data_IF_499079881676
#
_entry.id   IF_499079881676
#
_cell.length_a   1.000
_cell.length_b   1.000
_cell.length_c   1.000
_cell.angle_alpha   90.00
_cell.angle_beta   90.00
_cell.angle_gamma   90.00
#
_symmetry.space_group_name_H-M   'P 1'
#
loop_
_entity.id
_entity.type
_entity.pdbx_description
1 polymer ?
#
# COMPACT_ATOMS: atom_id res chain seq x y z
N UNK A 1 4.13 38.00 18.99
CA UNK A 1 3.60 37.05 17.88
C UNK A 1 3.03 35.95 19.56
N UNK A 2 1.42 35.28 18.77
CA UNK A 2 0.65 34.62 19.71
C UNK A 2 1.35 33.46 19.30
N UNK A 3 2.34 32.29 20.81
CA UNK A 3 2.41 30.97 20.44
C UNK A 3 1.83 30.45 20.11
N UNK A 4 1.86 30.24 19.03
CA UNK A 4 0.99 29.37 18.31
C UNK A 4 0.91 28.16 19.02
N UNK A 5 0.03 27.23 19.81
CA UNK A 5 -0.45 26.29 20.82
C UNK A 5 0.42 24.85 20.02
N UNK A 6 1.23 24.19 20.64
CA UNK A 6 1.83 22.97 20.08
C UNK A 6 0.88 22.12 19.56
N UNK A 7 1.31 21.60 18.40
CA UNK A 7 0.10 20.56 18.06
C UNK A 7 0.50 18.93 18.91
N UNK A 8 -0.31 18.98 20.11
CA UNK A 8 -0.38 17.68 20.71
C UNK A 8 -0.06 16.88 19.96
N UNK A 9 1.03 15.11 21.09
CA UNK A 9 0.88 13.93 20.26
C UNK A 9 -0.49 13.43 20.46
N UNK A 10 -1.77 13.62 21.64
CA UNK A 10 -2.91 13.04 21.40
C UNK A 10 -3.29 13.96 20.17
N UNK A 11 -3.25 15.10 19.87
CA UNK A 11 -3.94 15.42 19.05
C UNK A 11 -3.51 14.84 17.54
N UNK A 12 -1.85 14.26 17.16
CA UNK A 12 -1.60 13.88 16.11
C UNK A 12 -1.70 11.95 16.04
N UNK A 13 -1.90 11.48 16.93
CA UNK A 13 -2.29 10.20 17.32
C UNK A 13 -3.54 10.36 17.38
N UNK A 14 -4.60 10.77 17.28
CA UNK A 14 -6.11 11.11 17.15
C UNK A 14 -6.26 11.34 15.45
N UNK A 15 -5.31 12.19 15.10
CA UNK A 15 -5.37 12.45 13.47
C UNK A 15 -5.06 11.45 12.59
N UNK A 16 -4.34 10.46 13.07
CA UNK A 16 -3.64 9.92 12.52
C UNK A 16 -4.56 8.08 12.62
N UNK A 17 -5.24 8.05 13.62
CA UNK A 17 -6.20 7.04 13.77
C UNK A 17 -6.89 6.34 12.29
N UNK A 18 -7.20 7.68 11.41
CA UNK A 18 -7.79 7.52 9.99
C UNK A 18 -6.91 6.10 9.62
N UNK A 19 -5.72 6.31 9.60
CA UNK A 19 -4.66 5.06 8.53
C UNK A 19 -4.66 3.88 9.93
N UNK A 20 -5.02 4.01 10.86
CA UNK A 20 -5.03 2.87 11.25
C UNK A 20 -6.59 1.85 10.94
N UNK A 21 -7.60 2.88 10.96
CA UNK A 21 -8.94 1.74 10.45
C UNK A 21 -8.65 1.48 8.99
N UNK A 22 -7.70 2.59 8.03
CA UNK A 22 -7.92 2.15 6.54
C UNK A 22 -7.05 1.35 6.34
N UNK A 23 -5.74 0.82 7.28
CA UNK A 23 -4.82 -0.10 6.85
C UNK A 23 -5.24 -1.46 8.04
N UNK A 24 -5.94 -1.19 8.43
CA UNK A 24 -6.73 -2.44 9.58
C UNK A 24 -8.04 -3.09 8.57
N UNK A 25 -8.04 -2.69 7.50
CA UNK A 25 -8.63 -3.19 6.38
C UNK A 25 -8.02 -3.54 5.50
N UNK A 26 -7.39 -2.63 5.09
CA UNK A 26 -6.65 -3.00 3.52
C UNK A 26 -5.86 -3.99 3.20
N UNK A 27 -4.58 -4.12 4.18
CA UNK A 27 -4.00 -5.31 4.33
C UNK A 27 -4.40 -6.80 4.91
N UNK A 28 -5.40 -6.87 5.70
CA UNK A 28 -5.61 -8.30 4.75
C UNK A 28 -7.15 -8.54 4.32
N UNK A 29 -7.48 -7.41 3.98
CA UNK A 29 -8.75 -7.64 2.33
C UNK A 29 -7.74 -7.86 1.13
N UNK A 30 -6.65 -7.16 0.72
CA UNK A 30 -5.78 -7.09 -0.02
C UNK A 30 -5.10 -8.45 -0.37
N UNK A 31 -4.83 -8.96 0.71
CA UNK A 31 -3.53 -9.86 0.07
C UNK A 31 -3.88 -11.37 1.16
N UNK A 32 -5.42 -11.62 1.89
CA UNK A 32 -6.03 -12.82 2.21
C UNK A 32 -7.20 -13.19 1.72
N UNK A 33 -8.11 -12.17 2.28
CA UNK A 33 -9.80 -12.28 1.77
C UNK A 33 -10.30 -12.13 1.02
N UNK A 34 -9.78 -11.45 0.19
CA UNK A 34 -10.30 -11.37 -1.27
C UNK A 34 -9.81 -12.52 -2.24
N UNK A 35 -8.80 -13.25 -1.92
CA UNK A 35 -8.09 -13.96 -2.50
C UNK A 35 -8.92 -15.60 -2.02
N UNK A 36 -9.17 -15.74 -0.99
CA UNK A 36 -10.14 -16.67 -0.57
C UNK A 36 -11.46 -16.35 -0.92
N UNK A 37 -11.81 -15.42 -0.63
CA UNK A 37 -13.22 -15.68 -1.34
C UNK A 37 -14.01 -15.71 -3.09
N UNK A 38 -12.56 -14.93 -3.76
CA UNK A 38 -12.77 -15.48 -5.39
C UNK A 38 -12.15 -17.17 -4.81
N UNK A 39 -11.35 -17.64 -4.15
CA UNK A 39 -10.79 -18.93 -4.36
C UNK A 39 -12.11 -20.06 -4.10
N UNK A 40 -12.82 -19.28 -3.34
CA UNK A 40 -14.62 -20.36 -3.10
C UNK A 40 -15.08 -20.37 -3.93
N UNK A 41 -15.27 -19.50 -5.05
CA UNK A 41 -16.49 -19.58 -5.94
C UNK A 41 -15.86 -19.43 -7.92
N UNK A 42 -14.33 -19.37 -8.04
CA UNK A 42 -14.34 -19.85 -9.44
C UNK A 42 -13.60 -21.06 -9.53
N UNK A 43 -13.40 -21.79 -10.20
CA UNK A 43 -12.71 -23.36 -10.69
C UNK A 43 -11.01 -22.66 -10.41
N UNK A 44 -10.45 -23.55 -9.33
CA UNK A 44 -9.20 -23.47 -9.79
C UNK A 44 -8.13 -23.14 -10.90
N UNK A 45 -8.54 -23.93 -11.84
CA UNK A 45 -7.77 -23.10 -13.25
C UNK A 45 -7.74 -21.74 -13.48
N UNK A 46 -8.72 -21.21 -13.10
CA UNK A 46 -8.72 -19.81 -13.36
C UNK A 46 -8.59 -18.71 -12.21
N UNK A 47 -7.94 -19.34 -10.91
CA UNK A 47 -8.17 -18.16 -9.75
C UNK A 47 -7.00 -17.38 -9.67
N UNK A 48 -6.02 -17.85 -10.46
CA UNK A 48 -4.57 -16.57 -10.63
C UNK A 48 -5.51 -15.27 -11.54
N UNK A 49 -6.24 -15.92 -12.62
CA UNK A 49 -6.52 -14.59 -13.19
C UNK A 49 -7.76 -14.00 -12.76
N UNK A 50 -8.74 -15.02 -12.36
CA UNK A 50 -9.33 -13.70 -11.47
C UNK A 50 -8.97 -12.79 -10.25
N UNK A 51 -7.77 -13.29 -9.22
CA UNK A 51 -7.25 -12.60 -8.50
C UNK A 51 -6.48 -11.30 -9.41
N UNK A 52 -5.59 -11.87 -10.32
CA UNK A 52 -5.07 -10.86 -10.82
C UNK A 52 -5.90 -9.68 -11.49
N UNK A 53 -6.97 -9.96 -12.18
CA UNK A 53 -8.33 -9.17 -12.48
C UNK A 53 -8.60 -8.49 -11.60
N UNK A 54 -9.12 -8.39 -10.53
CA UNK A 54 -10.03 -8.12 -9.42
C UNK A 54 -9.21 -6.97 -8.64
N UNK A 55 -7.38 -7.58 -8.20
CA UNK A 55 -6.51 -6.54 -7.83
C UNK A 55 -6.28 -5.53 -8.57
N UNK A 56 -6.04 -5.69 -10.25
CA UNK A 56 -6.12 -4.79 -11.33
C UNK A 56 -7.20 -3.64 -10.71
N UNK A 57 -8.29 -4.12 -11.07
CA UNK A 57 -9.71 -3.34 -10.94
C UNK A 57 -9.03 -2.10 -9.69
N UNK A 58 -8.68 -2.96 -8.53
CA UNK A 58 -8.37 -2.10 -7.55
C UNK A 58 -7.32 -1.10 -7.16
N UNK A 59 -5.77 -1.55 -8.30
CA UNK A 59 -4.96 -0.66 -8.55
C UNK A 59 -5.37 0.15 -9.50
N UNK A 60 -6.14 0.35 -10.40
CA UNK A 60 -7.00 1.06 -11.53
C UNK A 60 -7.24 2.42 -10.60
N UNK A 61 -8.14 2.31 -9.68
CA UNK A 61 -9.25 2.73 -8.77
C UNK A 61 -7.63 3.66 -7.55
N UNK A 62 -6.38 3.09 -7.17
CA UNK A 62 -6.28 3.67 -6.48
C UNK A 62 -4.74 4.75 -7.33
N UNK A 63 -4.86 4.13 -8.44
CA UNK A 63 -4.29 5.18 -9.17
C UNK A 63 -4.99 6.59 -9.83
N UNK A 64 -6.24 6.42 -10.03
CA UNK A 64 -7.25 7.39 -10.65
C UNK A 64 -7.75 8.30 -9.75
N UNK A 65 -8.58 7.71 -8.65
CA UNK A 65 -9.56 8.56 -7.90
C UNK A 65 -8.91 9.21 -6.90
N UNK A 66 -7.61 8.80 -6.59
CA UNK A 66 -6.94 10.54 -5.47
C UNK A 66 -6.53 11.58 -6.23
N UNK A 67 -6.26 11.43 -7.10
CA UNK A 67 -5.78 13.09 -7.87
C UNK A 67 -7.61 13.65 -8.34
N UNK A 68 -8.04 12.77 -8.70
CA UNK A 68 -9.67 13.33 -9.59
C UNK A 68 -10.14 13.89 -7.33
N UNK A 69 -10.11 13.24 -6.94
CA UNK A 69 -10.81 13.59 -5.64
C UNK A 69 -10.40 14.74 -4.87
N UNK A 70 -9.07 14.25 -4.72
CA UNK A 70 -8.09 15.58 -4.24
C UNK A 70 -8.42 17.00 -4.79
N UNK A 71 -8.77 16.84 -5.66
CA UNK A 71 -9.02 18.41 -6.92
C UNK A 71 -10.58 18.45 -6.87
N UNK A 72 -11.30 17.51 -6.41
CA UNK A 72 -12.95 18.12 -6.11
C UNK A 72 -12.36 18.84 -4.65
N UNK A 73 -12.50 17.75 -4.02
CA UNK A 73 -12.14 17.79 -2.34
C UNK A 73 -11.53 19.50 -2.07
N UNK A 74 -10.51 20.10 -2.67
CA UNK A 74 -9.87 21.45 -2.24
C UNK A 74 -10.72 22.51 -2.84
N UNK A 75 -12.13 22.17 -3.59
CA UNK A 75 -12.89 22.93 -4.04
C UNK A 75 -14.37 23.24 -3.50
N UNK A 76 -14.55 22.92 -2.30
CA UNK A 76 -15.17 22.37 -1.64
C UNK A 76 -15.39 23.43 -0.44
N UNK A 77 -16.22 24.05 -0.07
CA UNK A 77 -16.68 25.20 0.90
C UNK A 77 -18.17 24.79 1.86
N UNK A 78 -17.76 23.74 2.98
CA UNK A 78 -18.91 23.68 3.88
C UNK A 78 -18.46 24.15 5.53
N UNK A 79 -19.62 24.45 5.57
CA UNK A 79 -19.61 24.88 7.44
C UNK A 79 -18.52 23.55 8.52
N UNK A 80 -18.33 22.51 7.82
CA UNK A 80 -17.34 21.24 8.45
C UNK A 80 -15.75 21.29 7.59
N UNK A 81 -15.41 22.02 6.95
CA UNK A 81 -14.02 22.30 5.93
C UNK A 81 -14.55 21.72 4.86
N UNK A 82 -13.38 21.52 4.01
CA UNK A 82 -12.93 21.15 2.45
C UNK A 82 -13.03 20.03 2.38
N UNK A 83 -12.56 19.38 3.14
CA UNK A 83 -12.22 17.65 3.05
C UNK A 83 -12.14 17.13 3.74
N UNK A 84 -12.85 17.08 5.07
CA UNK A 84 -14.09 16.39 6.08
C UNK A 84 -14.75 16.30 5.73
N UNK A 85 -15.82 16.82 4.78
CA UNK A 85 -17.07 16.15 4.94
C UNK A 85 -16.43 14.88 3.21
N UNK A 86 -15.44 14.89 2.66
CA UNK A 86 -15.53 14.02 0.97
C UNK A 86 -14.78 12.81 2.44
N UNK A 87 -13.77 13.25 3.04
CA UNK A 87 -13.13 12.17 3.96
C UNK A 87 -14.11 10.90 4.83
N UNK A 88 -15.31 12.21 5.01
CA UNK A 88 -15.91 10.97 6.38
C UNK A 88 -17.15 10.71 5.08
N UNK A 89 -17.99 11.42 4.43
CA UNK A 89 -18.72 10.43 3.14
C UNK A 89 -18.15 9.38 2.29
N UNK A 90 -16.79 9.28 1.95
CA UNK A 90 -16.41 8.56 1.15
C UNK A 90 -15.88 6.99 2.10
N UNK A 91 -15.96 7.12 3.32
CA UNK A 91 -15.18 6.36 4.04
C UNK A 91 -17.04 6.04 4.93
N UNK A 92 -17.70 6.09 4.69
CA UNK A 92 -19.38 5.50 4.93
C UNK A 92 -19.60 5.00 4.04
N UNK A 93 -19.45 5.62 2.45
CA UNK A 93 -19.85 4.96 1.30
C UNK A 93 -18.41 3.64 1.42
N UNK A 94 -17.75 3.45 1.72
CA UNK A 94 -17.28 2.21 1.81
C UNK A 94 -17.75 0.94 2.41
N UNK A 95 -19.01 1.36 3.32
CA UNK A 95 -19.42 0.30 3.91
C UNK A 95 -20.14 -0.68 3.02
N UNK A 96 -20.68 -0.11 2.46
CA UNK A 96 -21.97 -1.12 1.55
C UNK A 96 -20.98 -1.67 0.57
N UNK A 97 -19.99 -1.58 0.22
CA UNK A 97 -18.88 -2.52 -0.30
C UNK A 97 -18.40 -3.36 0.16
N UNK A 98 -18.08 -3.58 1.85
CA UNK A 98 -17.71 -4.29 2.35
C UNK A 98 -19.12 -5.22 2.94
N UNK A 99 -20.32 -5.03 2.67
CA UNK A 99 -21.27 -5.55 2.89
C UNK A 99 -22.18 -6.24 1.32
N UNK A 100 -21.59 -5.55 0.37
CA UNK A 100 -21.67 -6.64 -0.95
C UNK A 100 -20.45 -7.66 -0.46
N UNK A 101 -19.68 -7.16 -0.31
CA UNK A 101 -18.24 -8.21 -0.60
C UNK A 101 -18.72 -9.72 1.06
N UNK A 102 -19.19 -9.21 2.01
CA UNK A 102 -19.57 -10.18 3.21
C UNK A 102 -20.53 -11.18 2.57
N UNK A 103 -21.49 -10.93 1.84
CA UNK A 103 -22.94 -11.29 0.93
C UNK A 103 -22.40 -11.94 0.16
N UNK A 104 -21.69 -11.58 -0.50
CA UNK A 104 -21.33 -11.83 -2.06
C UNK A 104 -21.30 -13.81 -2.65
N UNK A 105 -21.51 -14.18 -3.12
CA UNK A 105 -21.51 -15.60 -3.59
C UNK A 105 -21.13 -16.33 -5.20
N UNK A 106 -20.71 -15.33 -5.78
CA UNK A 106 -19.93 -15.15 -6.85
C UNK A 106 -19.04 -14.13 -7.52
N UNK A 107 -18.16 -14.34 -8.40
CA UNK A 107 -17.39 -13.46 -8.99
C UNK A 107 -17.84 -11.79 -9.39
N UNK A 108 -18.81 -11.98 -9.98
CA UNK A 108 -19.21 -10.79 -10.29
C UNK A 108 -19.79 -9.72 -9.07
N UNK A 109 -20.52 -10.46 -8.09
CA UNK A 109 -20.45 -9.37 -7.02
C UNK A 109 -18.81 -9.15 -6.27
N UNK A 110 -17.83 -10.06 -6.38
CA UNK A 110 -16.95 -9.71 -5.38
C UNK A 110 -16.00 -8.40 -6.32
N UNK A 111 -16.28 -8.48 -7.86
CA UNK A 111 -15.58 -7.40 -8.73
C UNK A 111 -15.99 -6.09 -8.00
N UNK A 112 -17.78 -6.03 -8.03
CA UNK A 112 -18.80 -4.69 -8.04
C UNK A 112 -18.42 -4.48 -6.38
N UNK A 113 -18.08 -5.60 -5.37
CA UNK A 113 -17.73 -4.92 -3.73
C UNK A 113 -16.59 -4.62 -4.03
N UNK A 114 -16.25 -5.02 -4.15
CA UNK A 114 -14.31 -5.00 -4.16
C UNK A 114 -13.95 -3.49 -4.65
N UNK A 115 -14.42 -3.36 -6.03
CA UNK A 115 -14.63 -1.96 -6.78
C UNK A 115 -15.09 -1.06 -6.08
N UNK A 116 -16.12 -1.21 -5.07
CA UNK A 116 -16.95 -0.07 -4.99
C UNK A 116 -16.02 0.19 -3.75
N UNK A 117 -15.02 -0.95 -3.04
CA UNK A 117 -14.32 -0.62 -1.63
C UNK A 117 -13.56 0.34 -1.88
N UNK A 118 -12.61 -0.07 -3.40
CA UNK A 118 -11.14 0.56 -3.42
C UNK A 118 -11.30 2.12 -4.40
N UNK A 119 -12.84 2.25 -4.58
CA UNK A 119 -13.13 4.13 -4.95
C UNK A 119 -13.06 4.59 -3.97
N UNK A 120 -14.37 4.27 -3.14
CA UNK A 120 -14.09 5.01 -1.80
C UNK A 120 -12.91 4.70 -0.59
N UNK A 121 -12.39 3.70 -0.49
CA UNK A 121 -11.52 3.83 0.26
C UNK A 121 -10.26 4.94 -0.08
N UNK A 122 -9.88 4.96 -1.56
CA UNK A 122 -9.14 5.81 -2.21
C UNK A 122 -9.40 7.34 -2.25
N UNK A 123 -10.53 7.47 -2.55
CA UNK A 123 -11.42 8.78 -2.14
C UNK A 123 -11.10 9.45 -1.07
N UNK A 124 -11.54 8.56 0.15
CA UNK A 124 -11.47 9.20 1.44
C UNK A 124 -10.29 9.26 1.90
N UNK A 125 -9.07 8.37 1.33
CA UNK A 125 -7.81 8.82 1.38
C UNK A 125 -7.10 9.91 0.65
N UNK A 126 -7.47 10.70 -0.47
CA UNK A 126 -7.21 11.53 -0.83
C UNK A 126 -7.57 12.71 -0.38
N UNK A 127 -8.89 13.03 0.34
CA UNK A 127 -9.11 13.81 1.12
C UNK A 127 -8.38 14.24 2.53
N UNK A 128 -8.09 13.25 3.36
CA UNK A 128 -7.36 12.94 4.51
C UNK A 128 -6.05 13.82 3.73
N UNK A 129 -5.34 12.86 2.89
CA UNK A 129 -3.88 13.58 2.53
C UNK A 129 -3.72 14.87 2.77
N UNK A 130 -4.58 15.72 2.11
CA UNK A 130 -4.49 16.72 1.88
C UNK A 130 -5.22 17.82 3.08
N UNK A 131 -5.69 17.41 4.44
CA UNK A 131 -5.73 17.81 5.89
C UNK A 131 -4.77 17.92 6.34
N UNK A 132 -3.22 17.18 6.39
CA UNK A 132 -2.44 17.04 7.20
C UNK A 132 -1.66 18.43 6.97
N UNK A 133 -1.73 18.94 5.85
CA UNK A 133 -1.01 20.17 5.56
C UNK A 133 -1.60 21.14 5.84
N UNK A 134 -3.35 20.89 5.84
CA UNK A 134 -4.41 22.68 6.48
C UNK A 134 -4.09 22.23 7.61
N UNK A 135 -4.05 21.65 8.53
CA UNK A 135 -4.04 21.71 10.38
C UNK A 135 -2.96 21.24 11.15
N UNK A 136 -1.78 20.93 10.29
CA UNK A 136 -0.21 20.33 10.94
C UNK A 136 0.35 21.74 10.72
N UNK A 137 0.86 22.46 12.18
CA UNK A 137 2.52 23.45 11.32
C UNK A 137 3.63 22.62 10.90
N UNK A 138 4.02 23.40 9.59
CA UNK A 138 5.04 22.91 8.83
C UNK A 138 6.07 22.14 9.79
N UNK A 139 6.52 22.73 10.86
CA UNK A 139 7.96 22.19 12.07
C UNK A 139 7.12 21.18 12.40
N UNK A 140 6.24 20.63 12.81
CA UNK A 140 5.59 19.78 13.32
C UNK A 140 5.12 18.29 12.12
N UNK A 141 5.31 17.97 10.86
CA UNK A 141 5.18 17.48 9.79
C UNK A 141 6.22 16.13 10.07
N UNK A 142 7.31 16.21 10.44
CA UNK A 142 8.08 15.32 10.77
C UNK A 142 7.35 14.22 12.29
N UNK A 143 6.61 15.20 12.77
CA UNK A 143 6.08 14.21 13.69
C UNK A 143 5.11 13.71 13.50
N UNK A 144 4.22 14.39 12.67
CA UNK A 144 2.78 13.96 12.08
C UNK A 144 3.42 12.46 10.82
N UNK A 145 4.33 12.64 10.01
CA UNK A 145 4.71 11.35 9.24
C UNK A 145 5.33 10.07 10.21
N UNK A 146 6.06 10.10 11.08
CA UNK A 146 5.97 9.89 12.38
C UNK A 146 4.74 8.83 12.88
N UNK A 147 3.89 9.49 13.69
CA UNK A 147 2.51 8.88 13.88
C UNK A 147 1.61 8.31 12.52
N UNK A 148 1.46 9.05 11.49
CA UNK A 148 1.18 8.20 10.31
C UNK A 148 1.72 6.74 10.18
N UNK A 149 2.89 6.77 10.37
CA UNK A 149 3.79 5.46 9.56
C UNK A 149 3.03 4.38 10.71
N UNK A 150 3.21 4.61 12.16
CA UNK A 150 3.38 3.83 13.17
C UNK A 150 1.60 3.64 13.15
N UNK A 151 0.60 4.48 12.74
CA UNK A 151 -1.21 3.80 12.39
C UNK A 151 -1.11 2.76 11.65
N UNK A 152 -0.79 3.40 10.88
CA UNK A 152 -0.52 2.14 9.29
C UNK A 152 -0.25 0.50 9.67
N UNK A 153 1.31 0.80 10.53
CA UNK A 153 1.70 -0.27 10.87
C UNK A 153 1.13 -1.09 11.88
N UNK A 154 0.44 -0.44 12.80
CA UNK A 154 -0.45 -1.12 13.87
C UNK A 154 -1.87 -1.22 13.48
N UNK A 155 -2.16 -0.89 12.03
CA UNK A 155 -3.76 -1.05 11.61
C UNK A 155 -3.48 -2.49 11.04
N UNK A 156 -2.14 -2.12 10.19
CA UNK A 156 -2.16 -3.63 9.33
C UNK A 156 -1.93 -4.74 10.20
N UNK A 157 -0.88 -4.44 11.53
CA UNK A 157 -0.69 -5.99 12.38
C UNK A 157 -2.01 -6.38 12.93
N UNK A 158 -3.08 -5.33 13.23
CA UNK A 158 -4.05 -5.35 14.03
C UNK A 158 -5.13 -6.22 13.17
N UNK A 159 -5.45 -5.92 12.04
CA UNK A 159 -6.05 -6.71 10.97
C UNK A 159 -5.83 -7.46 10.47
N UNK A 160 -4.42 -7.91 10.43
CA UNK A 160 -4.02 -8.95 10.10
C UNK A 160 -4.45 -10.17 11.35
N UNK A 161 -4.38 -9.77 12.74
CA UNK A 161 -4.34 -10.49 13.79
C UNK A 161 -6.01 -10.62 13.60
N UNK A 162 -6.73 -9.94 13.72
CA UNK A 162 -8.53 -10.00 13.38
C UNK A 162 -8.97 -11.10 12.52
N UNK A 163 -7.86 -10.93 11.44
CA UNK A 163 -8.36 -11.86 10.57
C UNK A 163 -7.81 -13.25 10.76
N UNK A 164 -6.70 -13.49 11.68
CA UNK A 164 -6.20 -14.87 12.36
C UNK A 164 -7.75 -15.33 12.87
N UNK A 165 -7.59 -14.86 13.58
CA UNK A 165 -8.44 -14.90 15.32
C UNK A 165 -9.92 -15.37 14.61
N UNK A 166 -10.37 -14.50 13.45
CA UNK A 166 -12.20 -15.05 12.35
C UNK A 166 -12.01 -16.42 12.01
N UNK A 167 -10.89 -16.47 11.40
CA UNK A 167 -10.60 -17.39 10.52
C UNK A 167 -10.27 -18.98 11.09
N UNK A 168 -9.61 -18.84 12.29
CA UNK A 168 -9.27 -19.79 12.89
C UNK A 168 -10.85 -20.03 13.90
N UNK A 169 -11.46 -19.04 14.22
CA UNK A 169 -12.67 -19.67 14.39
C UNK A 169 -13.94 -20.05 13.42
N UNK A 170 -13.74 -20.04 12.55
CA UNK A 170 -14.53 -20.49 10.92
C UNK A 170 -15.47 -19.16 11.26
N UNK A 171 -15.14 -18.09 11.79
CA UNK A 171 -15.99 -16.70 11.04
C UNK A 171 -15.68 -15.90 9.81
N UNK A 172 -15.10 -16.21 9.01
CA UNK A 172 -14.44 -15.56 8.63
C UNK A 172 -15.35 -14.35 7.90
N UNK A 173 -16.34 -14.57 7.61
CA UNK A 173 -17.42 -13.37 7.24
C UNK A 173 -17.39 -11.88 7.86
N UNK A 174 -16.88 -12.15 9.39
CA UNK A 174 -17.14 -11.26 10.17
C UNK A 174 -16.24 -10.41 9.86
N UNK A 175 -15.12 -10.39 9.41
CA UNK A 175 -14.07 -9.70 8.92
C UNK A 175 -14.25 -8.47 8.67
N UNK A 176 -15.33 -8.63 7.93
CA UNK A 176 -15.60 -7.47 6.95
C UNK A 176 -16.89 -6.19 8.30
N UNK A 177 -17.01 -7.09 8.95
CA UNK A 177 -18.30 -6.10 10.39
C UNK A 177 -16.88 -5.49 10.78
N UNK A 178 -15.92 -6.14 11.12
CA UNK A 178 -14.58 -5.84 12.02
C UNK A 178 -14.13 -4.25 11.40
N UNK A 179 -14.10 -4.55 9.72
CA UNK A 179 -13.19 -3.53 9.09
C UNK A 179 -14.55 -2.63 9.45
N UNK A 180 -15.46 -2.26 8.92
CA UNK A 180 -16.63 -1.42 9.08
C UNK A 180 -16.67 -0.40 10.38
N UNK A 181 -16.59 -1.40 11.65
CA UNK A 181 -16.58 -1.10 12.96
C UNK A 181 -15.48 -0.34 13.33
N UNK A 182 -14.44 -0.92 13.00
CA UNK A 182 -12.67 -0.07 13.02
C UNK A 182 -12.91 1.13 12.02
N UNK A 183 -12.93 1.35 11.35
CA UNK A 183 -13.20 2.38 10.21
C UNK A 183 -13.48 3.47 10.92
N UNK A 184 -15.11 3.13 11.38
CA UNK A 184 -16.23 3.97 11.69
C UNK A 184 -15.71 4.59 13.19
N UNK A 185 -14.76 3.66 13.70
CA UNK A 185 -14.73 4.30 15.27
C UNK A 185 -13.44 5.33 14.88
N UNK A 186 -12.70 5.13 14.19
CA UNK A 186 -10.97 6.00 14.23
C UNK A 186 -11.41 7.20 13.16
N UNK A 187 -12.99 7.36 12.40
CA UNK A 187 -13.45 8.11 11.49
C UNK A 187 -13.54 9.45 12.93
N UNK A 188 -14.14 8.95 14.24
CA UNK A 188 -14.29 9.92 14.98
C UNK A 188 -13.38 11.09 15.86
N UNK A 189 -12.14 10.19 16.04
CA UNK A 189 -11.20 11.18 16.68
C UNK A 189 -10.30 11.25 15.12
N UNK A 190 -10.11 11.34 14.42
CA UNK A 190 -9.63 11.74 13.01
C UNK A 190 -10.76 13.04 12.65
N UNK A 191 -12.05 12.95 12.88
CA UNK A 191 -12.80 14.29 12.10
C UNK A 191 -12.53 15.51 13.37
N UNK A 192 -12.63 14.98 14.71
CA UNK A 192 -12.50 15.90 15.47
C UNK A 192 -11.15 16.45 15.84
N UNK A 193 -9.89 15.68 15.51
CA UNK A 193 -8.61 16.98 15.16
C UNK A 193 -8.30 17.12 14.53
N UNK A 194 -9.21 17.10 13.31
CA UNK A 194 -9.13 17.80 11.82
C UNK A 194 -9.83 19.16 11.99
N UNK A 195 -10.22 19.78 13.20
CA UNK A 195 -11.11 20.83 13.24
C UNK A 195 -10.57 21.94 12.75
N UNK A 196 -10.67 23.30 11.91
CA UNK A 196 -9.94 23.93 11.60
C UNK A 196 -9.67 23.92 10.14
N UNK A 197 -9.22 22.64 9.60
CA UNK A 197 -9.46 22.64 8.05
C UNK A 197 -10.17 23.77 7.07
N UNK A 198 -9.53 23.57 6.26
CA UNK A 198 -10.79 24.84 5.65
C UNK A 198 -10.52 26.25 5.54
N UNK A 199 -10.13 26.75 7.14
CA UNK A 199 -9.60 27.98 7.08
C UNK A 199 -8.78 29.10 6.06
N UNK A 200 -7.69 28.11 5.64
CA UNK A 200 -7.20 28.56 4.48
C UNK A 200 -7.40 29.41 3.00
N UNK A 201 -7.18 30.18 2.65
CA UNK A 201 -7.95 30.75 1.38
C UNK A 201 -7.46 29.33 0.14
N UNK A 202 -8.33 29.77 -0.15
CA UNK A 202 -8.04 28.62 -1.78
C UNK A 202 -6.97 29.23 -2.45
N UNK A 203 -6.30 28.40 -2.88
CA UNK A 203 -5.07 28.84 -4.06
C UNK A 203 -5.86 29.32 -4.95
N UNK A 204 -5.34 30.15 -6.04
CA UNK A 204 -5.67 30.55 -7.20
C UNK A 204 -5.33 30.01 -8.15
N UNK A 205 -6.52 30.31 -9.05
CA UNK A 205 -7.01 28.96 -9.95
C UNK A 205 -5.73 29.48 -11.18
N UNK A 206 -4.70 28.61 -11.56
CA UNK A 206 -3.87 28.66 -12.29
C UNK A 206 -4.37 27.77 -13.67
N UNK A 207 -5.00 28.10 -14.67
CA UNK A 207 -5.73 27.37 -16.13
C UNK A 207 -5.00 27.25 -16.95
N UNK A 208 -4.08 26.25 -17.26
CA UNK A 208 -3.79 25.80 -17.79
C UNK A 208 -3.91 24.44 -18.67
N UNK A 209 -3.64 24.84 -19.96
CA UNK A 209 -4.39 23.62 -21.39
C UNK A 209 -3.96 22.42 -20.88
N UNK A 210 -5.30 21.37 -20.93
CA UNK A 210 -4.72 20.00 -20.33
C UNK A 210 -3.27 19.43 -21.09
N UNK A 211 -3.08 19.50 -22.25
CA UNK A 211 -2.11 18.98 -22.94
C UNK A 211 -0.81 19.80 -21.54
N UNK A 212 -0.63 20.64 -21.73
CA UNK A 212 0.83 21.33 -20.99
C UNK A 212 0.60 20.91 -19.81
N UNK A 213 -0.57 20.59 -18.53
CA UNK A 213 -0.65 20.06 -17.50
C UNK A 213 -0.16 18.99 -17.56
N UNK A 214 -0.75 18.05 -18.46
CA UNK A 214 -0.19 16.68 -18.74
C UNK A 214 1.49 16.01 -18.51
N UNK A 215 1.83 17.27 -19.62
CA UNK A 215 3.35 17.78 -20.08
C UNK A 215 4.16 18.11 -18.62
N UNK A 216 3.70 18.41 -17.94
CA UNK A 216 4.00 19.63 -16.43
C UNK A 216 4.27 18.02 -15.93
N UNK A 217 3.05 18.06 -15.58
CA UNK A 217 2.65 17.00 -14.41
C UNK A 217 4.27 15.55 -14.74
N UNK A 218 4.11 15.08 -16.22
CA UNK A 218 5.12 13.67 -16.26
C UNK A 218 6.78 14.31 -16.90
N UNK A 219 6.87 16.06 -16.84
CA UNK A 219 8.40 16.10 -16.73
C UNK A 219 9.34 15.95 -16.19
N UNK A 220 8.94 15.42 -14.58
CA UNK A 220 10.30 14.91 -14.03
C UNK A 220 10.68 13.33 -14.39
N UNK A 221 9.61 12.99 -14.93
CA UNK A 221 10.14 10.92 -15.48
C UNK A 221 11.12 11.81 -16.77
N UNK A 222 10.89 12.92 -17.45
CA UNK A 222 12.18 12.88 -18.56
C UNK A 222 13.44 12.89 -18.33
N UNK A 223 13.91 13.04 -17.17
CA UNK A 223 15.34 13.14 -16.88
C UNK A 223 15.74 13.09 -15.56
N UNK A 224 17.24 13.35 -15.24
CA UNK A 224 17.28 13.29 -13.63
C UNK A 224 17.26 12.22 -12.59
N UNK A 225 17.82 12.75 -11.91
CA UNK A 225 17.89 11.32 -10.35
C UNK A 225 16.39 11.58 -9.93
N UNK A 226 15.55 11.96 -9.66
CA UNK A 226 14.62 12.02 -9.50
C UNK A 226 14.00 10.68 -10.64
N UNK A 227 13.77 10.99 -11.81
CA UNK A 227 13.22 10.12 -12.88
C UNK A 227 13.29 8.61 -12.87
N UNK A 228 15.34 8.05 -12.22
CA UNK A 228 15.99 7.03 -11.64
C UNK A 228 15.23 6.65 -10.65
N UNK A 229 14.64 7.55 -9.49
CA UNK A 229 13.77 7.30 -8.30
C UNK A 229 12.42 6.65 -8.80
N UNK A 230 11.48 7.02 -9.72
CA UNK A 230 10.55 6.70 -9.63
C UNK A 230 10.67 5.25 -10.72
N UNK A 231 11.59 5.40 -11.23
CA UNK A 231 11.74 3.87 -12.05
C UNK A 231 12.21 2.74 -11.31
N UNK A 232 13.40 2.79 -9.99
CA UNK A 232 13.26 1.66 -9.55
C UNK A 232 12.50 2.02 -8.64
N UNK A 233 11.80 2.52 -7.77
CA UNK A 233 10.37 2.49 -6.75
C UNK A 233 9.40 1.48 -7.82
N UNK A 234 9.12 1.57 -9.03
CA UNK A 234 8.22 0.76 -9.84
C UNK A 234 8.68 -0.26 -9.79
N UNK A 235 10.25 -0.08 -10.50
CA UNK A 235 10.21 -2.02 -10.49
C UNK A 235 10.42 -2.51 -9.02
N UNK A 236 10.44 -2.15 -8.08
CA UNK A 236 11.33 -2.68 -6.78
C UNK A 236 9.61 -2.74 -6.04
N UNK A 237 8.89 -2.39 -6.16
CA UNK A 237 7.24 -2.42 -5.94
C UNK A 237 6.60 -3.37 -6.78
N UNK A 238 6.60 -3.33 -8.28
CA UNK A 238 6.21 -4.37 -9.22
C UNK A 238 6.76 -6.09 -8.50
N UNK A 239 8.00 -6.41 -7.95
CA UNK A 239 8.60 -7.37 -7.47
C UNK A 239 7.71 -7.56 -6.10
N UNK A 240 7.77 -6.86 -5.26
CA UNK A 240 6.49 -7.14 -3.71
C UNK A 240 5.48 -7.54 -4.78
N UNK A 241 4.82 -6.93 -5.76
CA UNK A 241 3.81 -6.97 -5.92
C UNK A 241 3.49 -8.19 -6.38
N UNK A 242 4.10 -9.00 -7.26
CA UNK A 242 4.12 -9.84 -7.74
C UNK A 242 4.26 -11.67 -6.57
N UNK A 243 4.88 -11.33 -5.57
CA UNK A 243 5.02 -12.10 -4.95
C UNK A 243 3.69 -12.10 -3.78
N UNK A 244 3.54 -10.62 -3.11
CA UNK A 244 2.29 -10.55 -2.19
C UNK A 244 0.78 -10.91 -2.36
N UNK A 245 0.54 -10.58 -3.70
CA UNK A 245 -1.15 -11.00 -3.99
C UNK A 245 -0.99 -12.93 -4.15
N UNK A 246 -0.17 -13.11 -4.59
CA UNK A 246 -0.01 -14.92 -4.91
C UNK A 246 0.56 -15.82 -3.61
N UNK A 247 0.99 -14.97 -2.60
CA UNK A 247 1.67 -16.13 -1.69
C UNK A 247 0.47 -16.24 -0.27
N UNK A 248 -0.86 -16.32 -0.40
CA UNK A 248 -1.98 -16.94 0.21
C UNK A 248 -1.89 -18.37 -1.08
N UNK A 249 -2.07 -17.76 -1.74
CA UNK A 249 -2.41 -19.56 -2.77
C UNK A 249 -1.16 -20.04 -2.99
N UNK A 250 -0.03 -19.69 -2.70
CA UNK A 250 1.03 -20.94 -2.14
C UNK A 250 1.56 -21.30 -1.54
N UNK A 251 1.02 -20.48 -0.09
CA UNK A 251 0.81 -21.17 0.81
C UNK A 251 0.24 -22.72 0.92
N UNK A 252 -1.03 -22.19 0.30
CA UNK A 252 -2.53 -23.39 0.07
C UNK A 252 -1.70 -24.70 -0.72
N UNK A 253 -1.21 -24.18 -2.40
CA UNK A 253 -0.86 -25.17 -3.29
C UNK A 253 0.09 -25.86 -3.20
N UNK A 254 1.16 -25.20 -1.93
CA UNK A 254 2.72 -25.81 -2.21
C UNK A 254 3.12 -25.88 -1.19
N UNK A 255 2.89 -25.02 0.14
CA UNK A 255 2.98 -25.67 1.45
C UNK A 255 1.88 -26.66 1.98
N UNK A 256 0.97 -26.58 1.67
CA UNK A 256 0.06 -27.72 1.83
C UNK A 256 -0.84 -27.52 3.32
N UNK A 257 -0.72 -26.25 3.52
CA UNK A 257 -0.91 -26.27 4.78
C UNK A 257 -2.64 -26.14 4.61
N UNK A 258 -2.94 -26.47 5.93
CA UNK A 258 -4.61 -26.84 6.15
C UNK A 258 -5.30 -25.31 6.40
N UNK A 259 -4.92 -24.27 7.14
CA UNK A 259 -5.50 -23.11 6.92
C UNK A 259 -4.35 -22.15 6.32
N UNK A 260 -4.73 -21.58 5.00
CA UNK A 260 -3.83 -20.93 4.17
C UNK A 260 -3.73 -19.38 4.81
N UNK A 261 -5.07 -18.96 4.92
CA UNK A 261 -5.55 -17.64 5.50
C UNK A 261 -4.78 -17.30 7.17
N UNK A 262 -5.19 -18.58 7.64
CA UNK A 262 -3.84 -17.89 9.00
C UNK A 262 -2.63 -17.75 9.05
N UNK A 263 -2.29 -18.96 8.26
CA UNK A 263 -0.81 -18.93 8.06
C UNK A 263 -0.13 -18.00 7.45
N UNK A 264 -0.43 -17.63 6.19
CA UNK A 264 -0.35 -16.32 5.58
C UNK A 264 -0.25 -15.10 6.18
N UNK A 265 -1.54 -14.68 7.25
CA UNK A 265 -1.19 -13.73 8.14
C UNK A 265 -0.90 -13.96 9.52
N UNK A 266 -0.12 -15.02 9.66
CA UNK A 266 0.79 -15.19 11.07
C UNK A 266 2.50 -14.81 10.16
N UNK A 267 2.73 -15.27 8.90
CA UNK A 267 3.92 -14.65 7.79
C UNK A 267 3.73 -13.41 7.78
N UNK A 268 2.86 -12.39 7.61
CA UNK A 268 2.91 -11.14 7.44
C UNK A 268 3.10 -10.80 8.82
N UNK A 269 2.99 -11.39 9.74
CA UNK A 269 2.83 -10.47 11.10
C UNK A 269 4.48 -10.74 11.36
N UNK A 270 4.82 -11.77 10.68
CA UNK A 270 6.27 -11.84 11.31
C UNK A 270 7.45 -10.79 10.58
N UNK A 271 7.14 -10.41 8.98
CA UNK A 271 7.41 -9.59 8.37
C UNK A 271 7.37 -8.34 9.51
N UNK A 272 6.03 -8.00 9.35
CA UNK A 272 5.91 -6.56 10.35
C UNK A 272 7.09 -6.75 11.08
N UNK A 273 6.49 -7.40 12.19
CA UNK A 273 7.28 -7.45 13.63
C UNK A 273 8.71 -7.13 13.55
N UNK A 274 9.12 -7.77 11.92
CA UNK A 274 10.77 -7.75 12.13
C UNK A 274 11.57 -6.39 11.21
N UNK A 275 10.04 -5.64 10.49
CA UNK A 275 10.44 -4.94 9.63
C UNK A 275 10.34 -3.51 9.74
N UNK A 276 9.46 -3.40 11.65
CA UNK A 276 9.41 -2.44 12.41
C UNK A 276 11.03 -2.06 12.62
N UNK A 277 11.56 -2.67 13.75
CA UNK A 277 12.68 -2.41 13.92
C UNK A 277 13.72 -2.34 13.32
N UNK A 278 14.24 -3.27 11.94
CA UNK A 278 15.03 -2.85 11.04
C UNK A 278 14.53 -1.34 10.14
N UNK A 279 13.00 -1.14 9.84
CA UNK A 279 12.84 0.37 9.34
C UNK A 279 13.64 1.71 10.52
N UNK A 280 13.67 1.51 11.55
CA UNK A 280 13.87 2.16 12.53
C UNK A 280 14.96 2.73 12.76
N UNK A 281 16.01 1.51 12.59
CA UNK A 281 17.54 1.06 12.78
C UNK A 281 17.91 1.81 11.36
N UNK A 282 17.34 0.85 10.18
CA UNK A 282 17.76 1.52 8.65
C UNK A 282 17.82 2.90 8.68
N UNK A 283 16.71 3.87 8.64
CA UNK A 283 16.46 5.01 8.12
C UNK A 283 17.32 5.90 9.70
N UNK A 284 17.76 5.43 10.80
CA UNK A 284 18.76 5.88 11.85
C UNK A 284 20.11 6.27 10.94
N UNK A 285 20.57 4.86 10.36
CA UNK A 285 21.60 4.40 9.77
C UNK A 285 22.11 5.16 8.90
N UNK A 286 20.91 5.19 7.86
CA UNK A 286 20.55 6.31 6.54
C UNK A 286 21.13 7.17 6.41
N UNK A 287 20.54 7.94 7.60
CA UNK A 287 20.41 9.78 7.50
C UNK A 287 22.19 9.76 8.75
N UNK A 288 22.31 9.12 9.59
CA UNK A 288 24.13 9.46 9.82
C UNK A 288 24.92 9.48 8.99
N UNK A 289 24.86 8.01 8.28
CA UNK A 289 25.68 8.08 7.05
C UNK A 289 25.41 8.31 5.23
N UNK A 290 24.15 8.83 5.41
CA UNK A 290 24.15 9.33 3.99
C UNK A 290 24.00 8.65 2.99
N UNK A 291 24.03 7.19 3.45
CA UNK A 291 24.63 6.34 2.02
C UNK A 291 22.87 5.41 1.68
N UNK A 292 22.15 6.09 1.20
CA UNK A 292 20.93 5.57 1.07
C UNK A 292 20.69 4.68 0.25
N UNK A 293 21.53 4.28 -0.64
CA UNK A 293 21.64 3.79 -2.11
C UNK A 293 21.98 1.98 -1.35
N UNK A 294 23.39 1.81 -0.52
CA UNK A 294 23.66 0.51 0.09
C UNK A 294 21.90 0.25 0.76
N UNK A 295 20.97 0.79 1.05
CA UNK A 295 19.96 0.20 2.27
C UNK A 295 18.98 -0.34 1.12
N UNK A 296 18.85 0.32 -0.12
CA UNK A 296 18.12 0.07 -0.97
C UNK A 296 18.86 -1.28 -2.04
N UNK A 297 20.01 -1.24 -1.95
CA UNK A 297 20.83 -2.69 -2.46
C UNK A 297 20.60 -3.83 -1.64
N UNK A 298 20.90 -3.70 -0.31
CA UNK A 298 20.47 -4.73 0.68
C UNK A 298 19.21 -5.29 1.04
N UNK A 299 18.08 -4.28 0.38
CA UNK A 299 16.86 -4.38 0.85
C UNK A 299 15.94 -5.25 -0.24
N UNK A 300 16.27 -5.00 -1.74
CA UNK A 300 16.02 -5.39 -2.54
C UNK A 300 17.21 -7.17 -3.00
N UNK A 301 18.07 -7.21 -2.32
CA UNK A 301 18.82 -8.47 -1.83
C UNK A 301 18.50 -9.60 -1.39
N UNK A 302 17.73 -9.25 0.71
CA UNK A 302 16.98 -10.02 0.94
C UNK A 302 15.20 -10.33 0.26
N UNK A 303 14.62 -9.37 -0.03
CA UNK A 303 13.78 -9.42 -0.96
C UNK A 303 13.59 -10.78 -2.02
N UNK A 304 14.82 -10.34 -2.70
CA UNK A 304 15.26 -10.98 -4.09
C UNK A 304 15.15 -12.51 -3.33
N UNK A 305 16.11 -12.78 -2.66
CA UNK A 305 16.88 -13.70 -1.96
C UNK A 305 15.70 -14.90 -1.65
N UNK A 306 14.23 -14.03 -0.84
CA UNK A 306 13.53 -14.48 -0.39
C UNK A 306 12.57 -15.28 -1.42
N UNK A 307 12.57 -14.42 -2.68
CA UNK A 307 11.55 -14.94 -3.80
C UNK A 307 12.28 -16.39 -4.26
N UNK A 308 14.07 -15.77 -4.54
CA UNK A 308 14.72 -16.81 -4.93
C UNK A 308 14.21 -18.19 -4.13
N UNK A 309 14.33 -18.18 -2.79
CA UNK A 309 14.08 -19.60 -1.92
C UNK A 309 13.09 -20.53 -2.44
N UNK A 310 12.22 -19.00 -2.14
CA UNK A 310 10.52 -20.03 -2.52
C UNK A 310 10.58 -20.61 -4.39
N UNK A 311 11.45 -20.52 -5.04
CA UNK A 311 11.34 -20.57 -6.47
C UNK A 311 12.01 -22.07 -6.87
N UNK A 312 13.14 -21.76 -5.89
CA UNK A 312 13.99 -23.10 -6.12
C UNK A 312 13.65 -24.42 -4.83
N UNK A 313 13.87 -24.10 -3.53
CA UNK A 313 13.02 -24.80 -2.71
C UNK A 313 11.74 -25.15 -2.59
N UNK A 314 11.06 -24.57 -2.96
CA UNK A 314 9.30 -24.90 -2.74
C UNK A 314 9.04 -25.15 -1.46
N UNK A 315 9.82 -24.67 -0.57
CA UNK A 315 9.61 -24.66 0.81
C UNK A 315 8.51 -25.10 1.57
N UNK A 316 8.37 -26.82 2.16
CA UNK A 316 7.11 -27.39 2.61
C UNK A 316 7.44 -27.03 4.53
N UNK A 317 8.43 -27.27 4.78
CA UNK A 317 8.99 -26.97 6.35
C UNK A 317 8.80 -25.35 6.73
N UNK A 318 7.52 -25.58 7.44
CA UNK A 318 7.41 -24.40 8.14
C UNK A 318 8.28 -23.12 9.15
N UNK A 319 9.20 -24.09 9.58
CA UNK A 319 10.03 -23.00 10.49
C UNK A 319 11.11 -22.27 9.09
N UNK A 320 11.50 -22.74 7.91
CA UNK A 320 11.90 -22.40 6.63
C UNK A 320 11.23 -21.43 6.04
N UNK A 321 9.65 -21.15 6.44
CA UNK A 321 9.08 -20.45 5.45
C UNK A 321 8.81 -19.22 6.60
N UNK A 322 8.75 -19.30 7.61
CA UNK A 322 9.14 -18.06 8.56
C UNK A 322 10.17 -17.66 8.77
N UNK A 323 11.26 -18.12 8.64
CA UNK A 323 12.46 -17.52 8.44
C UNK A 323 12.96 -16.77 7.15
N UNK A 324 11.97 -17.31 6.18
CA UNK A 324 12.16 -16.73 5.05
C UNK A 324 11.37 -15.29 5.16
N UNK A 325 10.39 -15.26 5.98
CA UNK A 325 8.98 -14.55 6.10
C UNK A 325 9.87 -13.29 7.05
N UNK A 326 10.79 -13.43 8.07
CA UNK A 326 12.00 -12.75 8.78
C UNK A 326 12.78 -12.10 8.04
N UNK A 327 13.32 -12.78 7.20
CA UNK A 327 14.20 -11.83 6.12
C UNK A 327 13.66 -11.14 5.09
N UNK A 328 12.62 -11.62 4.43
CA UNK A 328 11.71 -10.53 3.60
C UNK A 328 11.35 -9.29 4.60
N UNK A 329 11.11 -9.08 6.03
CA UNK A 329 11.13 -8.09 6.88
C UNK A 329 12.01 -7.16 7.09
N UNK A 330 13.25 -7.80 7.15
CA UNK A 330 14.77 -7.11 6.79
C UNK A 330 14.57 -5.86 5.30
N UNK A 331 14.43 -6.95 4.28
CA UNK A 331 14.35 -5.94 3.10
C UNK A 331 13.24 -5.18 2.92
N UNK A 332 11.84 -5.46 3.34
CA UNK A 332 10.82 -4.89 3.47
C UNK A 332 11.01 -3.13 4.44
N UNK A 333 11.03 -3.31 5.60
CA UNK A 333 11.43 -2.37 6.49
C UNK A 333 12.77 -1.74 6.17
N UNK A 334 13.83 -1.99 5.74
CA UNK A 334 15.08 -1.22 5.13
C UNK A 334 14.56 -0.25 3.63
N UNK A 335 13.44 -0.61 3.09
CA UNK A 335 13.36 -0.27 1.40
C UNK A 335 12.46 0.67 1.82
N UNK A 336 11.06 0.67 2.61
CA UNK A 336 9.91 1.87 3.34
C UNK A 336 10.87 2.67 4.13
N UNK A 337 11.85 2.56 4.96
CA UNK A 337 12.62 3.64 5.85
C UNK A 337 13.40 4.48 5.09
N UNK A 338 13.48 3.99 3.44
CA UNK A 338 15.10 4.68 2.78
C UNK A 338 14.56 5.22 1.95
N UNK A 339 13.51 4.77 1.03
CA UNK A 339 12.86 4.97 -0.68
C UNK A 339 12.30 6.57 -0.08
N UNK A 340 11.42 6.78 1.00
CA UNK A 340 10.76 8.31 1.10
C UNK A 340 11.22 9.43 1.06
N UNK A 341 12.81 8.84 1.65
CA UNK A 341 13.86 10.15 1.85
C UNK A 341 14.70 9.98 0.57
N UNK A 342 14.95 9.00 0.09
CA UNK A 342 15.51 9.26 -1.16
C UNK A 342 14.69 9.80 -2.35
N UNK A 343 13.35 10.03 -2.77
CA UNK A 343 12.61 11.05 -2.92
C UNK A 343 12.56 12.40 -2.77
N UNK A 344 12.53 12.64 -1.37
CA UNK A 344 13.06 14.38 -0.92
C UNK A 344 14.31 14.97 -1.56
N UNK A 345 14.93 14.00 -1.32
CA UNK A 345 16.59 14.35 -1.73
C UNK A 345 16.81 14.58 -3.29
N UNK A 346 16.08 13.85 -4.05
CA UNK A 346 15.93 13.94 -5.37
C UNK A 346 14.94 14.78 -6.22
N UNK A 347 14.23 15.42 -5.46
CA UNK A 347 12.87 16.64 -6.15
C UNK A 347 13.98 17.60 -6.86
N UNK A 348 13.03 17.64 -7.99
CA UNK A 348 13.32 18.32 -9.23
C UNK A 348 13.48 19.89 -8.55
N UNK A 349 12.04 20.09 -7.91
CA UNK A 349 12.03 21.73 -7.67
C UNK A 349 10.71 21.28 -6.42
N UNK A 350 11.66 21.99 -5.10
CA UNK A 350 11.07 21.98 -3.74
C UNK A 350 10.05 22.66 -3.69
N UNK A 351 9.43 24.04 -4.94
CA UNK A 351 7.82 24.48 -4.86
C UNK A 351 6.93 23.69 -5.50
N UNK A 352 7.24 22.73 -6.10
CA UNK A 352 6.25 21.94 -6.66
C UNK A 352 5.92 20.57 -6.30
N UNK A 353 7.24 20.34 -5.38
CA UNK A 353 7.09 19.07 -4.38
C UNK A 353 5.17 18.11 -4.46
N UNK A 354 4.41 18.57 -4.07
CA UNK A 354 3.15 17.52 -4.07
C UNK A 354 3.03 17.33 -5.31
N UNK A 355 3.51 17.97 -6.31
CA UNK A 355 3.35 16.93 -8.06
C UNK A 355 4.00 16.00 -8.30
N UNK A 356 5.29 16.25 -7.78
CA UNK A 356 6.24 15.25 -8.07
C UNK A 356 6.15 14.03 -7.12
N UNK A 357 5.54 14.14 -5.31
CA UNK A 357 5.51 13.40 -5.06
C UNK A 357 4.33 12.44 -5.11
N UNK A 358 3.14 13.44 -5.82
CA UNK A 358 1.68 12.56 -7.06
C UNK A 358 2.53 11.34 -7.53
N UNK A 359 3.71 11.90 -8.53
CA UNK A 359 4.26 10.85 -9.42
C UNK A 359 4.52 9.91 -8.85
N UNK A 360 5.45 9.84 -7.97
CA UNK A 360 6.37 9.30 -6.70
C UNK A 360 5.63 8.06 -6.16
N UNK A 361 3.61 8.67 -5.70
CA UNK A 361 2.86 7.79 -5.56
C UNK A 361 2.58 7.10 -6.90
N UNK A 362 2.70 7.32 -8.23
CA UNK A 362 2.12 6.54 -9.05
C UNK A 362 2.98 5.06 -9.39
N UNK A 363 4.40 5.09 -9.37
CA UNK A 363 5.31 4.23 -9.23
C UNK A 363 4.79 3.48 -7.96
N UNK A 364 4.13 3.52 -6.96
CA UNK A 364 4.01 2.78 -6.00
C UNK A 364 2.93 1.74 -6.43
N UNK A 365 1.47 2.82 -6.90
CA UNK A 365 0.54 1.98 -7.55
C UNK A 365 0.23 1.68 -8.93
N UNK A 366 0.78 1.98 -10.02
CA UNK A 366 0.80 1.36 -11.23
C UNK A 366 1.67 -0.34 -10.78
N UNK A 367 2.05 -0.52 -10.45
CA UNK A 367 2.50 -2.28 -10.59
C UNK A 367 1.28 -2.76 -9.67
N UNK A 368 0.50 -2.65 -8.70
CA UNK A 368 -0.73 -2.60 -7.77
C UNK A 368 -1.55 -3.52 -9.60
N UNK A 369 -1.30 -2.42 -10.43
CA UNK A 369 -2.26 -2.50 -12.09
C UNK A 369 -1.94 -3.63 -12.51
N UNK A 370 -0.25 -3.11 -12.98
CA UNK A 370 -0.12 -3.95 -14.16
C UNK A 370 0.16 -5.32 -13.90
N UNK A 371 1.03 -5.16 -12.94
CA UNK A 371 1.37 -7.20 -12.33
C UNK A 371 0.46 -8.25 -12.28
N UNK A 372 -0.69 -8.00 -11.33
CA UNK A 372 -1.48 -9.10 -11.30
C UNK A 372 -2.31 -9.20 -12.87
N UNK A 373 -2.91 -7.41 -13.53
CA UNK A 373 -3.05 -8.08 -14.88
C UNK A 373 -2.46 -9.55 -15.63
N UNK A 374 -0.92 -9.20 -15.55
CA UNK A 374 -0.25 -9.78 -16.35
C UNK A 374 -0.02 -11.46 -15.47
N UNK A 375 0.62 -11.38 -13.81
CA UNK A 375 0.70 -12.37 -13.30
C UNK A 375 0.12 -13.82 -13.22
N UNK A 376 -1.39 -13.11 -13.18
CA UNK A 376 -2.97 -13.86 -12.59
C UNK A 376 -2.72 -15.26 -14.40
N UNK A 377 -3.42 -14.50 -15.15
CA UNK A 377 -2.87 -14.98 -16.40
C UNK A 377 -2.11 -16.19 -16.78
N UNK A 378 -0.79 -15.59 -16.18
CA UNK A 378 0.47 -16.47 -16.17
C UNK A 378 0.24 -17.15 -15.42
N UNK A 379 0.04 -17.29 -14.44
CA UNK A 379 -0.01 -18.47 -13.45
C UNK A 379 -0.90 -19.34 -13.42
N UNK A 380 -2.07 -18.87 -14.37
CA UNK A 380 -2.85 -20.14 -14.37
C UNK A 380 -2.73 -20.84 -15.48
N UNK A 381 -2.15 -20.18 -16.69
CA UNK A 381 -1.58 -21.40 -18.20
C UNK A 381 -0.44 -21.84 -17.70
N UNK A 382 0.49 -21.85 -17.01
CA UNK A 382 1.96 -22.56 -16.58
C UNK A 382 1.48 -23.56 -15.32
N UNK A 383 0.44 -23.27 -14.30
CA UNK A 383 -0.21 -24.60 -13.51
C UNK A 383 -0.92 -25.66 -14.34
N UNK A 384 -1.85 -25.15 -15.55
CA UNK A 384 -1.89 -26.22 -16.30
C UNK A 384 -0.97 -26.80 -17.48
N UNK A 385 0.39 -26.33 -17.85
CA UNK A 385 1.32 -26.93 -18.23
C UNK A 385 2.32 -27.83 -17.12
N UNK A 386 2.53 -27.71 -15.81
CA UNK A 386 2.75 -28.19 -14.81
C UNK A 386 2.32 -27.59 -13.71
N UNK A 387 2.31 -28.80 -12.68
CA UNK A 387 1.36 -28.36 -11.26
C UNK A 387 2.70 -27.34 -10.75
N UNK A 388 1.87 -26.04 -10.30
CA UNK A 388 2.82 -25.20 -9.43
C UNK A 388 4.13 -24.56 -10.18
N UNK A 389 3.93 -24.63 -11.83
CA UNK A 389 5.25 -24.16 -12.47
C UNK A 389 4.89 -22.42 -12.33
N UNK A 390 3.50 -22.06 -12.19
CA UNK A 390 2.75 -20.76 -12.35
C UNK A 390 3.66 -20.00 -11.10
N UNK A 391 3.82 -20.32 -10.00
CA UNK A 391 4.70 -19.64 -8.76
C UNK A 391 5.85 -19.65 -9.38
N UNK A 392 6.56 -20.82 -10.07
CA UNK A 392 8.02 -20.20 -10.40
C UNK A 392 7.90 -19.47 -11.15
N UNK A 393 7.40 -19.25 -12.46
CA UNK A 393 7.42 -18.20 -13.25
C UNK A 393 6.94 -16.87 -12.72
N UNK A 394 6.05 -16.83 -11.41
CA UNK A 394 5.79 -15.55 -11.33
C UNK A 394 6.82 -14.86 -10.20
N UNK A 395 7.63 -16.12 -9.50
CA UNK A 395 8.08 -15.28 -8.35
C UNK A 395 9.85 -15.14 -9.23
N UNK A 396 9.92 -16.23 -10.56
CA UNK A 396 10.95 -15.39 -10.95
C UNK A 396 10.82 -14.40 -11.64
N UNK A 397 9.58 -13.93 -12.05
CA UNK A 397 9.93 -12.70 -12.69
C UNK A 397 9.71 -11.48 -11.32
N UNK A 398 9.42 -11.68 -10.86
CA UNK A 398 9.60 -11.14 -9.58
C UNK A 398 11.19 -10.55 -8.93
N UNK A 399 11.95 -11.61 -8.74
CA UNK A 399 13.51 -11.84 -8.36
C UNK A 399 13.82 -10.67 -9.76
N UNK A 400 13.59 -10.60 -11.58
CA UNK A 400 13.77 -10.09 -11.90
C UNK A 400 13.69 -8.56 -11.85
N UNK A 401 12.57 -8.34 -11.64
CA UNK A 401 11.92 -6.45 -11.27
C UNK A 401 12.78 -6.39 -10.15
N UNK A 402 12.72 -7.23 -8.94
CA UNK A 402 13.38 -6.66 -8.25
C UNK A 402 14.92 -5.86 -8.38
N UNK A 403 15.74 -7.10 -9.05
CA UNK A 403 17.13 -7.09 -9.47
C UNK A 403 16.94 -5.44 -10.35
N UNK A 404 16.02 -5.51 -11.15
CA UNK A 404 16.34 -4.10 -12.27
C UNK A 404 15.81 -2.90 -11.44
N UNK A 405 14.98 -2.51 -10.42
CA UNK A 405 14.71 -1.73 -9.51
C UNK A 405 16.14 -1.87 -8.76
N UNK A 406 16.74 -2.47 -7.57
CA UNK A 406 17.60 -2.52 -7.08
C UNK A 406 18.86 -2.05 -8.16
N UNK A 407 19.54 -2.83 -9.49
CA UNK A 407 20.81 -2.21 -9.43
C UNK A 407 20.87 -0.92 -10.37
N UNK A 408 19.97 -0.52 -11.24
CA UNK A 408 19.73 0.69 -11.07
C UNK A 408 19.46 2.36 -10.44
N UNK A 409 19.30 1.89 -9.30
CA UNK A 409 19.46 2.89 -8.03
C UNK A 409 20.98 3.27 -7.86
N UNK A 410 21.66 2.09 -8.85
CA UNK A 410 23.19 3.27 -8.89
C UNK A 410 23.34 4.25 -10.25
N UNK A 411 22.15 4.60 -10.90
CA UNK A 411 22.05 5.41 -11.76
C UNK A 411 21.94 6.79 -11.05
N UNK A 412 21.31 7.01 -9.87
CA UNK A 412 21.30 8.00 -9.38
C UNK A 412 22.16 9.02 -8.88
N UNK A 413 22.92 9.96 -9.05
CA UNK A 413 24.12 10.48 -8.96
C UNK A 413 24.12 11.52 -8.01
N UNK A 414 22.93 12.76 -7.34
CA UNK A 414 22.85 13.35 -6.54
C UNK A 414 23.01 12.27 -5.14
N UNK A 415 22.93 11.47 -5.10
CA UNK A 415 22.76 10.36 -3.41
C UNK A 415 23.83 9.22 -3.29
N UNK A 416 24.83 9.17 -2.48
CA UNK A 416 25.21 7.94 -2.32
C UNK A 416 24.39 6.68 -1.59
#
# INVERSE_FOLDING_TARGET
>A
MPVQARFGNLRHAALSAFWFGNFFMWQPLTTIVIQNQIDAVVPRANQGTAIGLAVSVGGLFAMAIPPIVGAISDRLTTPIGRRRPVMIGATLLTLPGLLILATASNYPQIIVGYGWVQFFFNAAGAAFAGIIPDVVPAQDFGRASGFLATMVQLGSGAGLFANTLLASAHLDRWIYLAFAVVMVLTLIPTSLAAKGEGSQPLPPRVRMPLREAIYDFFKPMLGGDFAWVIFTRFFVSAGITAVAYYLNNFFRDVTGVGDPATFTSEWFLVVLLVAIPFGLLGGYISDRTRRRKIFVFTSGAFQAFVALVFVIFFPTSLPIVFAAGAAYGVGYGLYYAVDWALACDTLPNRTSSAKDMGLFHIALTLPQFVVPFFAGPALDHFNAVSPNLGYRVVFSSAIVLLAIGTVFVSRIRSVR
#
